data_IF_264185836874
#
_entry.id   IF_264185836874
#
_cell.length_a   1.000
_cell.length_b   1.000
_cell.length_c   1.000
_cell.angle_alpha   90.00
_cell.angle_beta   90.00
_cell.angle_gamma   90.00
#
_symmetry.space_group_name_H-M   'P 1'
#
loop_
_entity.id
_entity.type
_entity.pdbx_description
1 polymer ?
#
# COMPACT_ATOMS: atom_id res chain seq x y z
N UNK A 1 15.54 7.60 -8.58
CA UNK A 1 15.59 7.79 -6.88
C UNK A 1 14.97 9.51 -6.27
N UNK A 2 16.14 10.25 -7.00
CA UNK A 2 15.63 11.67 -6.35
C UNK A 2 14.27 12.01 -7.59
N UNK A 3 13.68 11.67 -8.53
CA UNK A 3 12.47 11.58 -8.99
C UNK A 3 11.00 11.30 -8.24
N UNK A 4 11.60 10.19 -7.20
CA UNK A 4 10.26 9.90 -6.12
C UNK A 4 10.09 10.47 -5.76
N UNK A 5 10.55 11.22 -4.55
CA UNK A 5 10.94 12.38 -3.43
C UNK A 5 10.22 13.32 -4.28
N UNK A 6 10.55 13.71 -5.67
CA UNK A 6 10.21 15.16 -6.40
C UNK A 6 8.60 14.75 -7.36
N UNK A 7 8.19 13.63 -7.14
CA UNK A 7 6.82 13.21 -8.00
C UNK A 7 5.38 12.30 -7.73
N UNK A 8 6.14 12.27 -6.18
CA UNK A 8 4.14 11.22 -5.39
C UNK A 8 4.08 12.13 -4.33
N UNK A 9 2.45 12.16 -5.26
CA UNK A 9 1.76 12.52 -4.56
C UNK A 9 1.26 11.43 -3.24
N UNK A 10 1.37 11.70 -2.49
CA UNK A 10 0.25 10.88 -1.01
C UNK A 10 -1.07 10.74 -0.94
N UNK A 11 -1.50 9.94 -1.93
CA UNK A 11 -3.27 9.88 -2.26
C UNK A 11 -3.58 8.42 -1.92
N UNK A 12 -3.99 8.10 -1.09
CA UNK A 12 -4.56 6.84 -0.81
C UNK A 12 -5.99 6.26 -1.69
N UNK A 13 -6.20 5.39 -2.54
CA UNK A 13 -7.39 5.21 -3.48
C UNK A 13 -8.41 4.55 -2.42
N UNK A 14 -9.24 5.24 -1.85
CA UNK A 14 -10.57 4.17 -1.15
C UNK A 14 -11.28 3.99 -2.38
N UNK A 15 -11.38 2.39 -2.27
CA UNK A 15 -12.14 1.95 -3.39
C UNK A 15 -12.24 0.45 -2.04
N UNK A 16 -13.31 0.43 -1.20
CA UNK A 16 -13.49 -1.10 -0.48
C UNK A 16 -14.20 -1.42 -1.69
N UNK A 17 -13.83 -3.02 -1.57
CA UNK A 17 -14.96 -4.12 -2.02
C UNK A 17 -15.63 -4.41 -0.83
N UNK A 18 -17.00 -5.07 -2.19
CA UNK A 18 -18.03 -5.45 -1.39
C UNK A 18 -17.36 -6.98 -1.16
N UNK A 19 -18.20 -6.91 0.25
CA UNK A 19 -17.84 -8.72 0.57
C UNK A 19 -19.79 -9.35 0.81
N UNK A 20 -20.13 -10.20 0.52
CA UNK A 20 -21.23 -10.58 0.96
C UNK A 20 -21.18 -11.41 2.18
N UNK A 21 -22.25 -11.01 3.09
CA UNK A 21 -22.70 -11.62 3.96
C UNK A 21 -23.48 -12.72 4.11
N UNK A 22 -23.35 -13.66 4.03
CA UNK A 22 -24.49 -14.83 4.55
C UNK A 22 -24.85 -14.35 5.75
N UNK A 23 -26.39 -14.57 5.26
CA UNK A 23 -27.29 -14.93 6.83
C UNK A 23 -27.86 -16.53 6.84
N UNK A 24 -27.26 -16.79 8.42
CA UNK A 24 -27.30 -18.12 9.44
C UNK A 24 -29.03 -17.70 9.96
N UNK A 25 -29.71 -18.09 9.60
CA UNK A 25 -31.25 -18.28 10.18
C UNK A 25 -31.42 -19.69 10.76
N UNK A 26 -31.51 -19.22 12.24
CA UNK A 26 -31.79 -20.16 13.29
C UNK A 26 -33.33 -20.27 13.43
N UNK A 27 -33.87 -22.11 13.23
CA UNK A 27 -35.01 -22.20 13.22
C UNK A 27 -35.52 -22.79 15.21
N UNK A 28 -36.09 -22.32 15.33
CA UNK A 28 -36.81 -23.20 16.07
C UNK A 28 -38.71 -23.46 15.95
N UNK A 29 -38.91 -24.57 16.16
CA UNK A 29 -40.63 -24.87 15.24
C UNK A 29 -41.63 -24.66 16.59
N UNK A 30 -43.02 -24.41 16.74
CA UNK A 30 -43.84 -25.36 16.93
C UNK A 30 -45.46 -24.92 16.64
N UNK A 31 -45.95 -26.04 15.80
CA UNK A 31 -46.95 -25.62 15.45
C UNK A 31 -48.59 -24.98 16.38
N UNK A 32 -49.58 -24.95 15.92
CA UNK A 32 -50.69 -24.85 14.89
C UNK A 32 -51.55 -24.19 15.05
N UNK A 33 -52.37 -23.77 13.78
CA UNK A 33 -54.09 -23.46 14.21
C UNK A 33 -54.66 -22.62 13.12
N UNK A 34 -54.94 -22.70 11.82
CA UNK A 34 -56.32 -21.90 11.28
C UNK A 34 -56.70 -20.28 10.74
N UNK A 35 -57.18 -20.06 9.71
CA UNK A 35 -57.45 -19.07 9.31
C UNK A 35 -58.03 -17.89 9.75
N UNK A 36 -57.42 -16.54 8.96
CA UNK A 36 -58.48 -16.15 8.34
C UNK A 36 -58.32 -14.96 7.98
N UNK A 37 -58.40 -14.43 6.48
CA UNK A 37 -58.47 -13.66 5.46
C UNK A 37 -57.81 -12.15 5.93
N UNK A 38 -57.22 -11.49 6.19
CA UNK A 38 -57.17 -9.78 6.43
C UNK A 38 -56.25 -9.24 5.94
N UNK A 39 -56.24 -8.67 5.20
CA UNK A 39 -55.45 -7.64 4.66
C UNK A 39 -54.90 -6.67 5.35
N UNK A 40 -53.10 -7.15 5.98
CA UNK A 40 -52.43 -5.82 7.10
C UNK A 40 -52.01 -5.27 5.62
N UNK A 41 -52.41 -3.51 5.77
CA UNK A 41 -52.19 -2.69 5.44
C UNK A 41 -50.56 -2.03 5.97
N UNK A 42 -49.38 -2.11 5.28
CA UNK A 42 -48.25 -1.69 5.90
C UNK A 42 -48.33 -0.43 6.51
N UNK A 43 -48.30 -0.51 7.91
CA UNK A 43 -48.08 1.11 8.51
C UNK A 43 -46.48 1.29 7.92
N UNK A 44 -46.66 2.37 7.41
CA UNK A 44 -45.23 3.27 6.64
C UNK A 44 -44.79 3.67 8.59
N UNK A 45 -43.45 2.91 8.58
CA UNK A 45 -42.82 3.93 9.68
C UNK A 45 -42.18 5.11 9.30
N UNK A 46 -42.78 6.44 9.68
CA UNK A 46 -42.40 7.38 9.39
C UNK A 46 -40.52 7.21 9.85
N UNK A 47 -39.56 7.54 9.38
CA UNK A 47 -38.44 7.76 9.97
C UNK A 47 -38.86 9.28 10.59
N UNK A 48 -38.57 9.07 11.96
CA UNK A 48 -38.37 10.48 12.85
C UNK A 48 -37.12 10.75 12.73
N UNK A 49 -37.01 11.78 11.62
CA UNK A 49 -36.11 12.77 11.50
C UNK A 49 -36.27 13.50 12.37
N UNK A 50 -34.60 13.27 14.08
CA UNK A 50 -34.36 14.46 14.70
C UNK A 50 -34.45 15.41 14.04
N UNK A 51 -35.07 16.64 14.37
CA UNK A 51 -34.79 17.96 14.02
C UNK A 51 -32.98 18.59 14.90
N UNK A 52 -32.91 18.46 13.71
CA UNK A 52 -31.24 19.52 13.90
C UNK A 52 -30.99 21.04 13.88
N UNK A 53 -30.54 21.55 14.86
CA UNK A 53 -31.02 22.62 14.59
C UNK A 53 -29.41 23.10 14.02
N UNK A 54 -29.49 24.09 12.92
CA UNK A 54 -28.36 24.43 12.15
C UNK A 54 -28.00 25.74 12.74
N UNK A 55 -26.75 25.67 12.72
CA UNK A 55 -25.79 26.81 13.17
C UNK A 55 -25.96 27.79 12.31
N UNK A 56 -26.00 29.40 12.98
CA UNK A 56 -25.99 30.28 12.43
C UNK A 56 -24.83 31.75 12.85
N UNK A 57 -23.99 32.09 12.04
CA UNK A 57 -22.87 33.21 11.75
C UNK A 57 -23.13 34.21 13.04
N UNK A 58 -24.38 34.43 12.76
CA UNK A 58 -24.74 35.24 13.82
C UNK A 58 -24.05 34.77 15.87
N UNK A 59 -23.78 33.36 16.05
CA UNK A 59 -24.14 33.22 17.26
C UNK A 59 -22.31 33.46 17.50
N UNK A 60 -21.69 33.41 16.35
CA UNK A 60 -20.67 34.35 17.12
C UNK A 60 -20.32 35.14 18.32
N UNK A 61 -21.54 36.24 18.25
CA UNK A 61 -21.68 37.19 18.55
C UNK A 61 -21.80 36.82 20.51
N UNK A 62 -22.69 35.32 20.84
CA UNK A 62 -22.81 34.59 21.67
C UNK A 62 -20.98 33.97 22.39
N UNK A 63 -20.11 33.95 21.28
CA UNK A 63 -18.92 33.60 21.67
C UNK A 63 -18.97 32.01 21.15
N UNK A 64 -19.44 31.75 19.89
CA UNK A 64 -19.50 30.26 19.47
C UNK A 64 -18.89 30.14 18.13
N UNK A 65 -18.83 28.95 17.65
CA UNK A 65 -18.49 28.71 16.41
C UNK A 65 -19.07 27.14 15.83
N UNK A 66 -19.09 26.99 14.86
CA UNK A 66 -19.50 25.27 14.23
C UNK A 66 -18.30 24.43 14.54
N UNK A 67 -18.36 23.47 14.96
CA UNK A 67 -17.70 22.23 14.78
C UNK A 67 -18.76 21.06 14.72
N UNK A 68 -18.51 20.57 13.40
CA UNK A 68 -19.52 19.62 13.04
C UNK A 68 -20.77 19.16 13.16
N UNK A 69 -21.95 20.25 12.97
CA UNK A 69 -22.91 20.63 13.31
C UNK A 69 -23.56 20.92 14.52
N UNK A 70 -22.52 20.97 15.95
CA UNK A 70 -22.39 21.54 17.30
C UNK A 70 -21.66 22.41 17.81
N UNK A 71 -22.44 23.52 18.39
CA UNK A 71 -22.16 24.39 18.67
C UNK A 71 -20.76 24.42 19.99
N UNK A 72 -19.37 25.10 19.33
CA UNK A 72 -18.61 24.63 20.18
C UNK A 72 -17.63 26.15 20.70
N UNK A 73 -17.83 26.76 22.06
CA UNK A 73 -17.50 27.49 23.15
C UNK A 73 -16.38 27.74 22.37
N UNK A 74 -15.83 29.34 21.91
CA UNK A 74 -14.67 29.60 21.47
C UNK A 74 -13.76 29.73 22.89
N UNK A 75 -14.11 30.13 23.80
CA UNK A 75 -13.39 30.50 24.88
C UNK A 75 -12.57 29.48 25.53
N UNK A 76 -14.03 28.29 26.06
CA UNK A 76 -13.61 27.23 27.07
C UNK A 76 -12.94 26.08 25.72
N UNK A 77 -13.51 26.05 24.55
CA UNK A 77 -13.69 24.75 23.74
C UNK A 77 -14.28 23.59 23.65
N UNK A 78 -15.00 24.18 24.75
CA UNK A 78 -16.39 22.89 24.62
C UNK A 78 -17.25 22.84 24.12
N UNK A 79 -17.37 21.67 23.40
CA UNK A 79 -18.45 21.42 22.60
C UNK A 79 -19.43 21.00 22.95
N UNK A 80 -20.64 21.96 22.60
CA UNK A 80 -22.18 21.59 23.44
C UNK A 80 -23.14 20.55 22.35
N UNK A 81 -23.98 20.15 22.46
CA UNK A 81 -24.90 19.20 21.65
C UNK A 81 -25.48 19.83 21.04
N UNK A 82 -26.31 19.69 20.10
CA UNK A 82 -26.89 20.29 19.05
C UNK A 82 -27.94 20.89 20.05
N UNK A 83 -28.34 20.30 20.54
CA UNK A 83 -29.86 20.64 21.52
C UNK A 83 -29.49 22.16 21.99
N UNK A 84 -28.72 22.51 22.34
CA UNK A 84 -27.86 23.37 23.08
C UNK A 84 -27.66 25.06 22.01
N UNK A 85 -27.68 24.68 20.42
CA UNK A 85 -28.11 25.74 19.45
C UNK A 85 -29.09 26.80 19.67
N UNK A 86 -29.84 26.65 20.69
CA UNK A 86 -30.94 27.57 21.30
C UNK A 86 -30.02 28.94 21.47
N UNK A 87 -30.13 29.79 20.93
CA UNK A 87 -29.41 31.53 21.28
C UNK A 87 -29.46 31.26 23.16
N UNK A 88 -30.71 31.36 23.51
CA UNK A 88 -30.89 31.32 25.05
C UNK A 88 -30.10 30.32 25.46
N UNK A 89 -29.52 29.32 25.31
CA UNK A 89 -28.72 28.06 26.21
C UNK A 89 -27.62 28.17 26.07
N UNK A 90 -27.08 29.18 24.52
CA UNK A 90 -25.46 29.36 24.20
C UNK A 90 -25.39 30.90 24.98
N UNK A 91 -26.48 31.66 25.01
CA UNK A 91 -26.10 32.99 25.71
C UNK A 91 -26.04 32.53 27.84
N UNK A 92 -27.07 31.66 28.43
CA UNK A 92 -26.55 31.20 29.42
C UNK A 92 -25.37 30.45 29.97
N UNK A 93 -24.70 29.55 28.82
CA UNK A 93 -23.08 29.18 28.72
C UNK A 93 -22.38 30.35 28.59
N UNK A 94 -22.35 31.33 28.54
CA UNK A 94 -21.49 32.27 28.03
C UNK A 94 -21.58 33.47 29.95
N UNK A 95 -22.97 33.48 30.20
CA UNK A 95 -23.30 33.90 31.40
C UNK A 95 -22.79 33.78 31.94
N UNK A 96 -22.54 32.21 32.24
CA UNK A 96 -22.65 31.75 33.36
C UNK A 96 -20.94 31.14 33.45
N UNK A 97 -20.51 30.84 32.57
CA UNK A 97 -18.82 30.34 33.03
C UNK A 97 -18.22 31.34 32.43
N UNK A 98 -18.38 32.59 31.51
CA UNK A 98 -18.06 33.63 31.02
C UNK A 98 -18.04 34.85 31.39
N UNK A 99 -18.79 34.85 32.83
CA UNK A 99 -19.57 36.10 33.12
C UNK A 99 -18.90 37.38 32.66
N UNK A 100 -17.30 37.65 32.87
CA UNK A 100 -16.76 38.48 32.41
C UNK A 100 -16.49 39.00 31.22
N UNK A 101 -16.64 38.06 30.03
CA UNK A 101 -16.59 38.36 28.70
C UNK A 101 -17.82 38.81 27.82
N UNK A 102 -19.03 39.01 29.01
CA UNK A 102 -20.17 38.65 28.44
C UNK A 102 -20.35 40.28 27.83
N UNK A 103 -19.87 41.21 27.77
CA UNK A 103 -19.98 42.47 27.61
C UNK A 103 -18.84 42.88 26.21
N UNK A 104 -18.19 41.63 25.71
CA UNK A 104 -17.05 41.74 24.31
C UNK A 104 -18.38 41.81 23.22
N UNK A 105 -17.35 42.33 22.33
CA UNK A 105 -17.89 42.85 21.36
C UNK A 105 -17.74 41.83 20.28
N UNK A 106 -18.43 41.63 19.36
CA UNK A 106 -18.22 40.46 18.65
C UNK A 106 -16.63 40.29 18.00
N UNK A 107 -16.12 41.37 17.47
CA UNK A 107 -14.29 41.37 16.99
C UNK A 107 -13.86 40.54 17.95
N UNK A 108 -13.64 40.73 19.06
CA UNK A 108 -13.07 39.80 20.35
C UNK A 108 -13.31 38.63 19.84
N UNK A 109 -14.54 38.17 19.62
CA UNK A 109 -15.33 36.59 19.46
C UNK A 109 -14.01 36.19 18.46
N UNK A 110 -14.07 36.86 17.45
CA UNK A 110 -13.61 36.51 16.10
C UNK A 110 -12.13 36.41 16.09
N UNK A 111 -11.53 37.20 17.08
CA UNK A 111 -10.34 37.42 16.95
C UNK A 111 -9.83 36.01 17.61
N UNK A 112 -10.56 35.76 18.27
CA UNK A 112 -10.44 34.51 19.73
C UNK A 112 -10.84 33.07 18.66
N UNK A 113 -11.71 33.32 17.94
CA UNK A 113 -11.87 31.88 16.91
C UNK A 113 -10.89 31.90 16.25
N UNK A 114 -10.39 32.98 15.61
CA UNK A 114 -8.95 32.77 14.92
C UNK A 114 -7.63 32.16 15.15
N UNK A 115 -7.53 32.39 15.80
CA UNK A 115 -6.38 32.00 17.73
C UNK A 115 -6.50 30.54 17.79
N UNK A 116 -7.49 30.26 18.09
CA UNK A 116 -8.03 29.18 18.26
C UNK A 116 -7.74 28.13 17.00
N UNK A 117 -8.56 28.29 15.61
CA UNK A 117 -8.48 28.26 14.29
C UNK A 117 -6.74 27.84 14.19
N UNK A 118 -6.27 28.60 14.22
CA UNK A 118 -4.65 28.58 13.99
C UNK A 118 -4.15 27.71 14.91
N UNK A 119 -4.01 27.81 16.06
CA UNK A 119 -3.94 26.86 16.94
C UNK A 119 -3.87 25.36 16.47
N UNK A 120 -5.40 24.85 16.40
CA UNK A 120 -5.55 23.65 15.96
C UNK A 120 -4.51 23.32 14.39
N UNK A 121 -5.29 24.22 13.07
CA UNK A 121 -4.18 23.91 12.20
C UNK A 121 -2.91 24.07 12.31
N UNK A 122 -2.56 24.48 13.10
CA UNK A 122 -0.94 24.67 13.45
C UNK A 122 -0.42 23.01 13.94
N UNK A 123 -1.21 22.61 14.68
CA UNK A 123 -0.76 21.27 15.54
C UNK A 123 -1.69 20.26 14.54
N UNK A 124 -2.49 20.51 13.70
CA UNK A 124 -3.19 19.35 12.66
C UNK A 124 -2.11 19.25 11.64
N UNK A 125 -1.46 20.55 10.90
CA UNK A 125 0.01 20.08 10.13
C UNK A 125 1.03 19.79 10.37
N UNK A 126 1.29 20.04 12.14
CA UNK A 126 2.23 19.20 12.62
C UNK A 126 2.86 18.13 12.40
N UNK A 127 1.39 17.37 12.91
CA UNK A 127 0.80 16.06 13.57
C UNK A 127 1.25 15.36 11.88
N UNK A 128 0.12 15.86 11.46
CA UNK A 128 0.38 15.60 9.66
C UNK A 128 1.66 15.30 8.62
N UNK A 129 2.92 16.29 9.44
CA UNK A 129 4.21 16.11 8.92
C UNK A 129 5.15 15.31 9.36
N UNK A 130 4.77 15.14 10.56
CA UNK A 130 5.40 14.07 11.79
C UNK A 130 5.23 12.77 10.94
N UNK A 131 3.77 12.53 10.51
CA UNK A 131 3.56 11.21 10.04
C UNK A 131 4.37 10.45 8.80
N UNK A 132 3.89 11.73 7.96
CA UNK A 132 4.78 11.67 6.91
C UNK A 132 6.47 11.32 6.67
N UNK A 133 7.26 11.85 7.71
CA UNK A 133 8.57 11.93 7.85
C UNK A 133 8.79 10.31 8.53
N UNK A 134 7.80 10.39 9.58
CA UNK A 134 7.96 8.64 10.11
C UNK A 134 8.23 7.46 8.69
N UNK A 135 6.67 7.96 7.73
CA UNK A 135 6.64 7.09 7.21
C UNK A 135 7.79 6.85 5.93
N UNK A 136 8.01 8.13 5.47
CA UNK A 136 9.40 8.36 4.65
C UNK A 136 10.92 7.32 5.22
N UNK A 137 11.02 7.84 6.61
CA UNK A 137 12.36 6.87 7.33
C UNK A 137 11.69 5.77 7.36
N UNK A 138 10.60 5.13 7.75
CA UNK A 138 10.37 3.85 7.25
C UNK A 138 10.34 3.17 6.15
N UNK A 139 10.54 3.63 4.68
CA UNK A 139 10.27 3.53 3.51
C UNK A 139 12.15 3.13 3.33
N UNK A 140 12.82 4.35 3.95
CA UNK A 140 14.55 4.47 3.79
C UNK A 140 15.33 3.13 4.49
N UNK A 141 14.13 3.01 5.84
CA UNK A 141 15.21 1.67 6.19
C UNK A 141 14.64 0.61 5.54
N UNK A 142 13.50 0.15 4.74
CA UNK A 142 13.21 -1.05 3.86
C UNK A 142 14.04 -1.30 3.14
N UNK A 143 13.98 -0.15 2.45
CA UNK A 143 14.94 -0.17 0.67
C UNK A 143 16.44 -0.61 1.21
N UNK A 144 17.23 -0.04 2.57
CA UNK A 144 18.47 -0.31 2.96
C UNK A 144 18.81 -1.61 3.67
N UNK A 145 17.83 -2.11 3.83
CA UNK A 145 17.49 -3.99 4.05
C UNK A 145 17.71 -4.76 2.89
N UNK A 146 16.81 -3.97 1.94
CA UNK A 146 16.83 -4.86 0.76
C UNK A 146 17.67 -4.79 -0.30
N UNK A 147 18.01 -3.91 -0.87
CA UNK A 147 19.92 -3.60 -0.89
C UNK A 147 20.64 -3.82 -0.23
N UNK A 148 20.72 -4.45 0.64
CA UNK A 148 21.97 -5.53 1.30
C UNK A 148 21.87 -6.41 1.36
N UNK A 149 20.14 -7.19 0.93
CA UNK A 149 19.90 -8.65 1.07
C UNK A 149 19.64 -9.11 2.56
N UNK A 150 19.34 -8.56 3.75
CA UNK A 150 19.43 -8.53 5.03
C UNK A 150 17.76 -9.08 5.45
N UNK A 151 17.73 -9.88 6.37
CA UNK A 151 16.76 -9.89 6.60
C UNK A 151 15.60 -9.04 7.09
N UNK A 152 14.32 -8.78 6.97
CA UNK A 152 13.33 -7.77 7.63
C UNK A 152 13.23 -8.11 8.53
N UNK A 153 13.64 -8.84 9.31
CA UNK A 153 13.33 -8.27 11.01
C UNK A 153 14.44 -7.68 11.46
N UNK A 154 15.33 -7.49 11.42
CA UNK A 154 16.26 -6.69 11.78
C UNK A 154 15.71 -5.56 11.96
N UNK A 155 15.03 -5.06 11.52
CA UNK A 155 14.24 -3.41 11.26
C UNK A 155 13.54 -3.50 13.31
N UNK A 156 12.97 -4.48 13.23
CA UNK A 156 12.40 -4.05 14.39
C UNK A 156 12.95 -4.61 15.46
N UNK A 157 13.61 -5.96 15.51
CA UNK A 157 14.90 -6.99 16.57
C UNK A 157 16.05 -5.94 16.99
N UNK A 158 16.73 -5.07 15.66
CA UNK A 158 17.93 -4.65 16.10
C UNK A 158 17.80 -3.12 15.74
N UNK A 159 17.65 -2.67 14.25
CA UNK A 159 17.59 -1.23 14.33
C UNK A 159 17.37 -0.27 15.06
N UNK A 160 15.62 -0.56 15.12
CA UNK A 160 14.81 0.83 16.15
C UNK A 160 15.42 0.54 17.27
N UNK A 161 15.62 -0.61 18.18
CA UNK A 161 15.91 -0.13 19.17
C UNK A 161 17.22 0.55 19.99
N UNK A 162 18.37 -0.12 18.32
CA UNK A 162 19.79 0.79 18.46
C UNK A 162 19.66 2.56 18.14
N UNK A 163 18.79 2.51 17.41
CA UNK A 163 18.53 4.11 16.58
C UNK A 163 17.66 4.45 18.20
N UNK A 164 17.16 4.24 18.83
CA UNK A 164 16.50 5.01 19.98
C UNK A 164 17.22 5.11 20.87
N UNK A 165 18.29 3.97 21.42
CA UNK A 165 19.37 4.12 22.22
C UNK A 165 20.36 5.03 22.39
N UNK A 166 20.94 5.31 20.69
CA UNK A 166 21.50 5.82 20.30
C UNK A 166 21.29 7.28 20.46
N UNK A 167 19.91 8.02 19.79
CA UNK A 167 19.42 8.98 19.87
C UNK A 167 19.15 9.84 21.58
N UNK A 168 18.74 8.61 22.20
CA UNK A 168 18.66 9.28 24.01
C UNK A 168 19.69 9.02 24.24
N UNK A 169 20.96 8.61 24.25
CA UNK A 169 22.29 8.77 24.48
C UNK A 169 23.43 10.15 24.03
N UNK A 170 22.42 10.66 22.77
CA UNK A 170 23.36 11.38 22.79
C UNK A 170 22.69 13.35 22.02
N UNK A 171 20.90 12.69 22.64
CA UNK A 171 20.06 13.78 21.85
C UNK A 171 19.28 13.91 23.21
N UNK A 172 18.29 13.47 23.89
CA UNK A 172 17.59 13.09 24.92
C UNK A 172 16.38 12.21 24.41
N UNK A 173 15.78 11.72 25.97
CA UNK A 173 14.74 11.05 25.75
C UNK A 173 13.06 11.32 25.04
N UNK A 174 12.74 12.65 24.67
CA UNK A 174 12.37 13.40 23.80
C UNK A 174 12.41 13.16 22.26
N UNK A 175 13.22 13.33 21.59
CA UNK A 175 14.06 13.31 20.89
C UNK A 175 13.50 11.53 20.43
N UNK A 176 14.02 10.36 20.80
CA UNK A 176 14.08 9.23 21.19
C UNK A 176 12.87 8.09 20.83
N UNK A 177 11.84 9.36 21.71
CA UNK A 177 9.95 9.48 21.78
C UNK A 177 9.82 9.78 20.17
N UNK A 178 10.45 10.44 19.16
CA UNK A 178 9.62 10.90 18.18
C UNK A 178 10.19 9.77 17.24
N UNK A 179 11.77 9.26 17.11
CA UNK A 179 12.10 7.70 16.52
C UNK A 179 11.32 6.49 16.89
N UNK A 180 10.83 6.41 18.20
CA UNK A 180 9.80 5.03 18.29
C UNK A 180 8.81 5.39 17.75
N UNK A 181 7.93 6.20 16.92
CA UNK A 181 7.30 6.89 16.08
C UNK A 181 7.31 6.20 14.59
N UNK A 182 8.35 5.70 14.18
CA UNK A 182 8.96 5.53 13.28
C UNK A 182 8.34 3.63 12.98
N UNK A 183 7.17 3.54 12.37
CA UNK A 183 7.09 2.12 12.11
C UNK A 183 8.04 1.40 11.08
N UNK A 184 8.14 0.62 12.57
CA UNK A 184 9.56 -0.73 11.76
C UNK A 184 9.00 -1.74 12.52
N UNK A 185 7.90 -2.29 12.39
CA UNK A 185 7.68 -3.39 12.78
C UNK A 185 7.94 -4.75 11.53
N UNK A 186 7.68 -6.43 11.89
CA UNK A 186 8.15 -6.96 10.69
C UNK A 186 7.11 -6.92 9.56
N UNK A 187 5.91 -6.53 9.89
CA UNK A 187 4.78 -6.51 9.06
C UNK A 187 5.02 -5.10 8.28
N UNK A 188 5.01 -4.14 8.93
CA UNK A 188 4.64 -2.73 8.52
C UNK A 188 6.23 -2.52 7.55
N UNK A 189 7.64 -3.37 7.46
CA UNK A 189 8.59 -3.53 6.81
C UNK A 189 8.61 -4.43 5.54
N UNK A 190 7.69 -5.73 5.65
CA UNK A 190 7.64 -6.47 4.81
C UNK A 190 6.71 -5.89 3.99
N UNK A 191 5.30 -5.12 4.51
CA UNK A 191 4.45 -4.31 3.44
C UNK A 191 5.68 -3.11 2.46
N UNK A 192 6.14 -2.46 2.85
CA UNK A 192 6.87 -1.45 2.29
C UNK A 192 7.87 -1.97 1.39
N UNK A 193 8.35 -3.54 1.77
CA UNK A 193 9.36 -3.95 0.41
C UNK A 193 8.49 -4.45 -0.50
N UNK A 194 7.30 -5.10 -0.10
CA UNK A 194 6.21 -5.32 -0.97
C UNK A 194 5.72 -4.20 -2.27
N UNK A 195 5.52 -2.74 -1.33
CA UNK A 195 4.91 -1.78 -1.90
C UNK A 195 6.64 -1.13 -3.07
N UNK A 196 7.32 -1.23 -2.45
CA UNK A 196 8.97 -0.88 -3.26
C UNK A 196 8.96 -2.10 -4.45
N UNK A 197 8.73 -3.04 -4.20
CA UNK A 197 8.61 -4.13 -5.07
C UNK A 197 8.03 -4.09 -6.73
N UNK A 198 6.81 -3.79 -6.20
CA UNK A 198 5.45 -3.79 -6.71
C UNK A 198 5.87 -2.30 -7.48
N UNK A 199 6.41 -0.65 -7.20
CA UNK A 199 6.77 0.17 -7.85
C UNK A 199 7.74 -0.16 -8.85
N UNK A 200 8.45 -0.86 -8.52
CA UNK A 200 10.11 -1.13 -9.65
C UNK A 200 9.54 -2.35 -10.56
N UNK A 201 8.52 -2.76 -10.31
CA UNK A 201 7.58 -3.80 -11.33
C UNK A 201 7.01 -2.97 -12.31
N UNK A 202 5.99 -2.19 -11.53
CA UNK A 202 5.34 -1.10 -13.00
C UNK A 202 6.10 -0.67 -13.44
N UNK A 203 7.03 -0.03 -13.11
CA UNK A 203 8.18 1.15 -14.00
C UNK A 203 8.32 -0.02 -14.50
N UNK A 204 9.46 -1.26 -14.69
CA UNK A 204 9.72 -1.87 -15.53
C UNK A 204 8.61 -2.57 -16.96
N UNK A 205 7.94 -2.68 -16.41
CA UNK A 205 5.99 -3.06 -17.13
C UNK A 205 5.98 -2.00 -17.78
N UNK A 206 6.01 -0.65 -17.45
CA UNK A 206 5.61 0.71 -18.57
C UNK A 206 6.66 0.72 -19.51
N UNK A 207 7.78 0.46 -19.42
CA UNK A 207 9.33 0.37 -20.15
C UNK A 207 9.07 -0.51 -21.12
N UNK A 208 8.56 -1.97 -20.52
CA UNK A 208 8.58 -2.97 -21.48
C UNK A 208 7.38 -3.14 -22.76
N UNK A 209 6.42 -2.36 -22.16
CA UNK A 209 5.06 -1.65 -23.53
C UNK A 209 5.73 -1.18 -24.39
N UNK A 210 6.85 -0.12 -24.36
CA UNK A 210 7.10 0.73 -25.06
C UNK A 210 8.79 0.51 -26.16
N UNK A 211 9.55 -0.32 -25.31
CA UNK A 211 10.49 -0.55 -25.45
C UNK A 211 10.94 -2.39 -26.25
N UNK A 212 11.86 -2.18 -27.43
CA UNK A 212 12.10 -3.74 -27.66
C UNK A 212 12.88 -4.39 -26.39
N UNK A 213 12.85 -5.37 -26.46
CA UNK A 213 13.59 -6.70 -24.98
C UNK A 213 13.52 -8.20 -25.65
N UNK A 214 14.72 -8.57 -24.79
CA UNK A 214 15.07 -9.62 -24.70
C UNK A 214 14.56 -10.41 -23.50
N UNK A 215 14.43 -11.25 -23.62
CA UNK A 215 14.00 -12.57 -22.50
C UNK A 215 15.16 -13.40 -22.32
N UNK A 216 15.95 -13.63 -21.12
CA UNK A 216 16.40 -14.74 -20.31
C UNK A 216 15.73 -15.83 -19.83
N UNK A 217 15.46 -16.59 -20.30
CA UNK A 217 14.68 -17.83 -18.88
C UNK A 217 15.45 -19.28 -18.81
N UNK A 218 15.52 -19.14 -17.49
CA UNK A 218 16.12 -20.33 -16.42
C UNK A 218 15.05 -21.36 -15.39
N UNK A 219 15.84 -22.35 -15.39
CA UNK A 219 14.98 -23.75 -14.34
C UNK A 219 15.58 -23.30 -13.17
N UNK A 220 15.36 -23.42 -12.29
CA UNK A 220 16.19 -23.38 -10.98
C UNK A 220 15.07 -24.01 -10.26
N UNK A 221 15.51 -25.10 -8.73
CA UNK A 221 15.49 -25.58 -8.13
C UNK A 221 15.47 -24.68 -6.50
N UNK A 222 14.57 -24.43 -5.88
CA UNK A 222 14.36 -23.77 -4.22
C UNK A 222 14.99 -25.14 -3.04
N UNK A 223 15.25 -24.44 -2.26
CA UNK A 223 15.40 -25.22 -1.05
C UNK A 223 14.92 -26.23 -0.38
N UNK A 224 13.17 -25.81 -0.88
CA UNK A 224 12.20 -26.92 -0.99
C UNK A 224 12.03 -28.26 -1.83
N UNK A 225 13.22 -28.33 -3.00
CA UNK A 225 13.19 -29.06 -3.90
C UNK A 225 11.98 -28.67 -5.04
N UNK A 226 11.18 -27.64 -5.22
CA UNK A 226 10.09 -27.12 -6.26
C UNK A 226 11.06 -26.13 -7.46
N UNK A 227 10.82 -26.70 -8.35
CA UNK A 227 10.94 -26.00 -9.77
C UNK A 227 10.49 -24.49 -9.42
N UNK A 228 11.29 -23.63 -10.06
CA UNK A 228 11.34 -21.93 -9.63
C UNK A 228 11.53 -21.99 -11.73
N UNK A 229 11.29 -20.72 -12.31
CA UNK A 229 11.42 -20.31 -13.34
C UNK A 229 11.93 -19.04 -13.11
N UNK A 230 12.72 -18.66 -13.45
CA UNK A 230 13.35 -17.31 -13.43
C UNK A 230 13.45 -16.66 -14.90
N UNK A 231 13.17 -15.66 -14.81
CA UNK A 231 12.68 -14.54 -16.22
C UNK A 231 13.49 -13.57 -16.09
N UNK A 232 14.86 -12.75 -16.37
CA UNK A 232 15.15 -12.01 -16.59
C UNK A 232 15.02 -11.30 -17.76
N UNK A 233 14.87 -9.79 -18.03
CA UNK A 233 14.73 -9.13 -18.91
C UNK A 233 15.88 -8.36 -19.57
N UNK A 234 16.37 -8.06 -20.59
CA UNK A 234 17.56 -7.26 -21.09
C UNK A 234 16.33 -6.20 -22.32
N UNK A 235 16.57 -4.73 -21.52
CA UNK A 235 15.82 -4.05 -22.57
C UNK A 235 16.83 -2.66 -23.00
N UNK A 236 16.44 -1.67 -24.06
CA UNK A 236 17.60 -0.51 -24.08
C UNK A 236 16.26 0.90 -23.44
N UNK A 237 16.79 1.16 -22.42
CA UNK A 237 16.41 2.70 -22.08
C UNK A 237 17.45 3.81 -21.98
N UNK A 238 16.95 4.81 -22.92
CA UNK A 238 17.67 6.13 -22.55
C UNK A 238 18.71 5.89 -23.73
N UNK A 239 19.19 4.48 -24.57
CA UNK A 239 20.72 4.58 -25.24
C UNK A 239 21.60 3.64 -24.50
N UNK A 240 20.91 3.03 -23.12
CA UNK A 240 21.66 2.11 -22.71
C UNK A 240 21.01 0.60 -22.60
N UNK A 241 21.62 -0.16 -22.62
CA UNK A 241 21.29 -1.87 -22.12
C UNK A 241 20.85 -1.55 -20.95
N UNK A 242 19.68 -2.18 -20.24
CA UNK A 242 19.40 -2.44 -18.71
C UNK A 242 18.75 -4.11 -19.17
N UNK A 243 19.31 -4.56 -17.49
CA UNK A 243 18.95 -5.98 -17.43
C UNK A 243 18.14 -6.10 -15.99
N UNK A 244 16.95 -6.49 -15.99
CA UNK A 244 16.36 -6.81 -14.66
C UNK A 244 15.64 -8.13 -14.53
N UNK A 245 15.07 -8.30 -13.70
CA UNK A 245 14.67 -9.14 -12.87
C UNK A 245 13.16 -9.18 -12.92
N UNK A 246 12.19 -10.30 -14.36
CA UNK A 246 10.80 -9.62 -14.87
C UNK A 246 9.78 -11.02 -13.69
N UNK A 247 10.02 -11.68 -13.66
CA UNK A 247 9.17 -13.14 -12.81
C UNK A 247 10.48 -14.12 -12.24
N UNK A 248 9.94 -14.42 -10.99
CA UNK A 248 10.39 -15.28 -10.70
C UNK A 248 9.24 -16.20 -10.00
N UNK A 249 9.09 -17.22 -10.10
CA UNK A 249 7.64 -17.99 -9.83
C UNK A 249 7.89 -19.92 -9.73
N UNK A 250 7.39 -20.42 -8.50
CA UNK A 250 7.14 -21.68 -8.91
C UNK A 250 6.84 -21.97 -9.30
N UNK A 251 6.88 -23.33 -10.27
CA UNK A 251 6.62 -24.01 -11.37
C UNK A 251 5.07 -25.19 -10.22
N UNK A 252 3.87 -25.57 -10.87
CA UNK A 252 3.05 -26.04 -9.88
C UNK A 252 3.19 -27.19 -9.76
N UNK A 253 4.09 -28.18 -10.91
CA UNK A 253 4.42 -29.54 -10.38
C UNK A 253 4.66 -29.83 -11.83
N UNK A 254 5.01 -29.97 -12.97
CA UNK A 254 5.68 -30.29 -14.41
C UNK A 254 6.62 -28.87 -14.82
N UNK A 255 7.62 -29.24 -15.02
CA UNK A 255 8.38 -28.24 -15.79
C UNK A 255 7.97 -28.60 -17.07
N UNK A 256 7.04 -28.63 -18.00
CA UNK A 256 6.58 -28.36 -19.02
C UNK A 256 6.91 -27.52 -20.29
N UNK A 257 7.24 -26.83 -21.29
CA UNK A 257 7.25 -26.28 -22.06
C UNK A 257 5.95 -25.08 -22.23
N UNK A 258 4.94 -26.12 -21.92
CA UNK A 258 3.27 -25.47 -21.81
C UNK A 258 3.07 -24.39 -20.88
N UNK A 259 3.48 -25.19 -19.31
CA UNK A 259 2.99 -24.32 -17.96
C UNK A 259 3.99 -23.01 -18.16
N UNK A 260 5.56 -23.02 -18.73
CA UNK A 260 6.50 -22.03 -18.72
C UNK A 260 5.93 -21.08 -19.40
N UNK A 261 5.72 -21.27 -20.64
CA UNK A 261 4.63 -20.72 -21.68
C UNK A 261 3.73 -19.39 -20.90
N UNK A 262 2.36 -20.81 -20.51
CA UNK A 262 1.11 -20.10 -20.18
C UNK A 262 1.54 -19.39 -18.60
N UNK A 263 2.50 -19.66 -17.67
CA UNK A 263 3.08 -18.74 -16.69
C UNK A 263 3.53 -17.24 -17.19
N UNK A 264 3.87 -17.01 -18.18
CA UNK A 264 4.97 -15.91 -18.63
C UNK A 264 3.77 -15.27 -19.68
N UNK A 265 2.68 -15.72 -20.39
CA UNK A 265 2.14 -15.57 -21.23
C UNK A 265 0.57 -14.73 -20.52
N UNK A 266 0.36 -15.22 -19.22
CA UNK A 266 -0.37 -14.99 -18.31
C UNK A 266 0.03 -13.70 -17.64
N UNK A 267 1.19 -13.55 -17.47
CA UNK A 267 1.74 -12.57 -17.05
C UNK A 267 2.26 -11.03 -18.27
N UNK A 268 2.48 -11.45 -19.21
CA UNK A 268 2.88 -10.50 -20.13
C UNK A 268 1.27 -9.87 -20.72
N UNK A 269 0.29 -10.73 -21.01
CA UNK A 269 -1.10 -10.57 -21.38
C UNK A 269 -1.76 -9.47 -19.96
N UNK A 270 -1.58 -10.04 -18.90
CA UNK A 270 -1.97 -9.75 -17.90
C UNK A 270 -1.95 -8.19 -17.36
N UNK A 271 -0.57 -7.96 -17.99
CA UNK A 271 0.35 -6.60 -17.75
C UNK A 271 -0.04 -5.36 -19.29
N UNK A 272 -0.62 -6.06 -20.23
CA UNK A 272 -0.57 -5.71 -21.39
C UNK A 272 0.44 -5.13 -22.07
N UNK A 273 1.39 -6.09 -21.91
CA UNK A 273 2.79 -6.20 -22.60
C UNK A 273 3.15 -7.01 -23.78
N UNK A 274 3.10 -5.73 -25.04
CA UNK A 274 3.21 -6.82 -26.32
C UNK A 274 4.07 -7.66 -26.70
N UNK A 275 3.56 -8.64 -27.06
CA UNK A 275 4.98 -10.15 -27.78
C UNK A 275 5.39 -9.15 -28.99
N UNK A 276 5.17 -8.33 -29.57
CA UNK A 276 5.49 -7.59 -30.72
C UNK A 276 7.09 -6.97 -30.08
N UNK A 277 6.99 -6.92 -29.07
CA UNK A 277 8.23 -6.42 -28.60
C UNK A 277 9.34 -7.15 -28.12
N UNK A 278 9.17 -8.25 -27.78
CA UNK A 278 10.10 -9.35 -27.92
C UNK A 278 11.25 -9.91 -28.61
N UNK A 279 12.21 -9.23 -29.19
CA UNK A 279 12.81 -9.48 -30.40
C UNK A 279 13.99 -10.39 -30.30
N UNK A 280 14.07 -11.51 -29.05
CA UNK A 280 14.75 -12.61 -28.79
C UNK A 280 14.55 -13.72 -27.24
N UNK A 281 15.01 -14.65 -27.62
CA UNK A 281 14.58 -15.68 -26.24
C UNK A 281 15.74 -16.64 -26.17
N UNK A 282 16.06 -16.28 -25.07
CA UNK A 282 17.04 -16.96 -24.97
C UNK A 282 17.29 -18.17 -23.59
N UNK A 283 16.99 -19.12 -24.24
CA UNK A 283 16.98 -20.33 -23.07
C UNK A 283 18.41 -20.76 -22.45
N UNK A 284 18.45 -21.00 -21.18
CA UNK A 284 19.58 -21.58 -20.71
C UNK A 284 19.26 -23.20 -20.56
N UNK A 285 20.20 -24.12 -20.60
CA UNK A 285 20.47 -25.71 -20.58
C UNK A 285 19.71 -25.91 -21.57
N UNK A 286 19.25 -26.35 -22.80
CA UNK A 286 18.46 -26.93 -23.74
C UNK A 286 17.84 -27.88 -22.98
N UNK A 287 17.60 -27.68 -22.30
CA UNK A 287 16.35 -28.61 -21.42
C UNK A 287 14.79 -29.02 -22.62
N UNK A 288 14.20 -30.44 -22.40
CA UNK A 288 13.19 -30.23 -23.73
C UNK A 288 12.20 -29.84 -23.46
N UNK A 289 11.92 -29.07 -22.22
CA UNK A 289 10.81 -27.79 -21.84
C UNK A 289 11.01 -26.67 -22.30
N UNK A 290 12.88 -26.50 -22.35
CA UNK A 290 12.85 -24.74 -22.61
C UNK A 290 13.21 -25.01 -24.55
N UNK A 291 14.09 -25.74 -24.77
CA UNK A 291 14.58 -25.41 -26.05
C UNK A 291 13.63 -26.85 -27.07
N UNK A 292 12.85 -27.40 -27.08
CA UNK A 292 11.83 -28.45 -27.49
C UNK A 292 11.66 -28.16 -28.73
N UNK A 293 12.02 -28.52 -29.72
CA UNK A 293 11.46 -27.88 -31.11
C UNK A 293 9.90 -27.96 -31.42
N UNK A 294 9.15 -28.90 -30.80
CA UNK A 294 7.53 -29.01 -31.46
C UNK A 294 7.15 -28.53 -29.72
N UNK A 295 7.76 -28.75 -28.53
CA UNK A 295 6.66 -28.71 -27.08
C UNK A 295 6.96 -28.03 -26.03
N UNK A 296 8.56 -27.11 -27.14
CA UNK A 296 9.41 -25.99 -25.71
C UNK A 296 9.08 -24.87 -25.68
N UNK A 297 9.16 -24.34 -24.48
CA UNK A 297 8.62 -23.27 -24.19
C UNK A 297 8.88 -21.85 -25.51
N UNK A 298 10.15 -21.95 -25.85
CA UNK A 298 10.61 -21.05 -26.72
C UNK A 298 9.96 -21.32 -28.28
N UNK A 299 9.43 -22.24 -28.99
CA UNK A 299 9.10 -22.63 -29.75
C UNK A 299 7.10 -21.79 -29.75
N UNK A 300 7.00 -22.23 -28.53
CA UNK A 300 5.61 -22.08 -28.36
C UNK A 300 5.75 -20.24 -28.08
N UNK A 301 6.19 -19.73 -27.72
CA UNK A 301 6.10 -18.09 -27.44
C UNK A 301 6.70 -17.93 -29.29
N UNK A 302 7.59 -18.39 -30.02
CA UNK A 302 7.62 -17.78 -31.53
C UNK A 302 6.21 -18.07 -32.25
N UNK A 303 5.42 -18.93 -31.84
CA UNK A 303 3.95 -19.25 -32.43
C UNK A 303 3.74 -17.84 -32.84
N UNK A 304 3.87 -17.04 -31.63
CA UNK A 304 3.07 -15.76 -31.42
C UNK A 304 4.21 -14.55 -31.56
N UNK A 305 5.29 -14.57 -30.87
CA UNK A 305 5.97 -13.68 -31.31
C UNK A 305 6.81 -14.29 -32.87
N UNK A 306 6.36 -14.19 -33.89
CA UNK A 306 6.18 -14.22 -35.15
C UNK A 306 8.00 -13.55 -35.46
N UNK A 307 8.81 -12.21 -34.97
CA UNK A 307 9.28 -11.75 -35.58
C UNK A 307 10.87 -11.73 -34.63
N UNK A 308 10.56 -13.03 -33.52
CA UNK A 308 11.10 -13.18 -32.40
C UNK A 308 12.45 -14.30 -32.81
N UNK A 309 13.76 -13.76 -32.76
CA UNK A 309 14.61 -14.84 -32.80
C UNK A 309 15.01 -15.90 -31.42
N UNK A 310 15.36 -17.09 -31.24
CA UNK A 310 15.88 -17.56 -30.15
C UNK A 310 17.23 -17.54 -30.22
N UNK A 311 18.25 -17.80 -29.03
CA UNK A 311 19.18 -17.70 -28.95
C UNK A 311 19.75 -18.89 -27.70
N UNK A 312 20.95 -19.51 -27.78
CA UNK A 312 21.02 -20.77 -27.16
C UNK A 312 21.91 -19.27 -26.28
N UNK A 313 21.71 -20.06 -24.53
CA UNK A 313 22.52 -19.68 -24.07
C UNK A 313 24.07 -19.78 -23.74
N UNK A 314 24.97 -19.06 -23.96
CA UNK A 314 26.77 -19.58 -23.85
C UNK A 314 26.95 -19.59 -22.76
N UNK A 315 25.95 -19.02 -21.40
CA UNK A 315 26.45 -19.13 -20.29
C UNK A 315 26.40 -20.66 -18.98
N UNK A 316 25.10 -21.24 -20.14
CA UNK A 316 25.33 -22.59 -19.87
C UNK A 316 26.52 -23.77 -20.57
N UNK A 317 27.07 -23.10 -20.88
CA UNK A 317 28.39 -24.29 -22.06
C UNK A 317 29.55 -23.53 -20.67
N UNK A 318 29.41 -22.75 -20.08
CA UNK A 318 30.54 -21.77 -19.02
C UNK A 318 30.01 -22.38 -17.31
N UNK A 319 28.80 -22.73 -17.44
CA UNK A 319 28.04 -23.08 -16.21
C UNK A 319 28.47 -24.68 -16.00
N UNK A 320 28.18 -25.44 -16.79
CA UNK A 320 29.08 -26.67 -16.45
C UNK A 320 30.85 -26.74 -16.40
N UNK A 321 31.40 -26.03 -16.69
CA UNK A 321 32.74 -25.65 -16.48
C UNK A 321 33.06 -24.72 -14.97
N UNK A 322 31.84 -24.13 -14.43
CA UNK A 322 31.63 -22.90 -13.48
C UNK A 322 30.52 -23.21 -12.51
N UNK A 323 30.45 -24.73 -12.13
CA UNK A 323 30.12 -24.68 -10.94
C UNK A 323 29.99 -24.30 -9.62
N UNK A 324 31.63 -23.60 -9.63
CA UNK A 324 32.09 -22.88 -8.70
C UNK A 324 31.95 -21.46 -8.04
N UNK A 325 30.90 -20.83 -8.92
CA UNK A 325 30.27 -19.51 -8.35
C UNK A 325 29.07 -19.13 -7.67
N UNK A 326 28.20 -20.59 -7.92
CA UNK A 326 26.26 -20.42 -7.25
C UNK A 326 26.80 -21.17 -5.99
N UNK A 327 27.96 -22.22 -5.87
CA UNK A 327 28.75 -22.67 -4.25
C UNK A 327 28.68 -21.38 -3.40
N UNK A 328 28.84 -19.96 -4.32
CA UNK A 328 29.05 -19.08 -3.21
C UNK A 328 27.61 -18.10 -2.81
N UNK A 329 27.04 -18.25 -3.77
CA UNK A 329 25.28 -17.62 -2.93
C UNK A 329 24.93 -18.61 -2.00
N UNK A 330 24.76 -20.16 -2.67
CA UNK A 330 24.36 -21.06 -1.67
C UNK A 330 24.96 -21.13 -0.16
N UNK A 331 26.54 -20.36 0.07
CA UNK A 331 26.69 -20.31 1.11
C UNK A 331 26.76 -19.21 2.11
N UNK A 332 26.56 -17.88 1.59
CA UNK A 332 26.12 -16.83 1.97
C UNK A 332 24.60 -16.94 2.96
N UNK A 333 23.83 -17.55 2.07
CA UNK A 333 22.11 -17.63 1.98
C UNK A 333 21.96 -18.52 3.80
N UNK A 334 22.83 -19.55 3.95
CA UNK A 334 22.47 -20.74 4.68
C UNK A 334 23.30 -20.54 5.74
N UNK A 335 23.89 -19.72 6.50
CA UNK A 335 24.68 -18.91 7.52
C UNK A 335 24.31 -17.72 7.84
N UNK A 336 23.46 -17.21 8.63
CA UNK A 336 23.05 -16.77 9.96
C UNK A 336 21.67 -17.14 10.22
#
# INVERSE_FOLDING_TARGET
MERWFKKGTLKRSSQEPEYFAVNSIHIDNHSNNENDTNEIRPKYFRPVTKKCRKYDESYISLGFMNNNDNPQCIICSKVLPNSSMAPAKMRRHLESIHGELKEKNVEFFIRKRDELLKSLNCMVQTTKTVNEKATEASYLVSYQITQRGEAYTIAESLIKPCAMEMVKCMLDEKSAKKISKIPLSNDTVANRINDLAADIQNELIFRLKSCKFALQMDESTDVAGLAILIVIVRYQHESTLLEDLLLCKSLPIRTTGAEIFDLLNSFLEGNEIPWENCVDICSTDGAKAMSGIINGAVQRIKNIAKNCSSSHCMITDRHSLQKSYLLVLRKLLMKS
#
